data_IF_562134639902
#
_entry.id   IF_562134639902
#
_cell.length_a   1.000
_cell.length_b   1.000
_cell.length_c   1.000
_cell.angle_alpha   90.00
_cell.angle_beta   90.00
_cell.angle_gamma   90.00
#
_symmetry.space_group_name_H-M   'P 1'
#
loop_
_entity.id
_entity.type
_entity.pdbx_description
1 polymer ?
#
# COMPACT_ATOMS: atom_id res chain seq x y z
N UNK A 1 -15.81 -31.39 23.58
CA UNK A 1 -15.64 -30.41 25.20
C UNK A 1 -15.07 -29.69 24.47
N UNK A 2 -15.64 -27.69 24.64
CA UNK A 2 -14.86 -27.07 24.36
C UNK A 2 -14.93 -26.22 25.57
N UNK A 3 -13.45 -26.25 25.60
CA UNK A 3 -12.42 -25.65 26.65
C UNK A 3 -12.67 -24.21 26.39
N UNK A 4 -13.18 -23.92 27.26
CA UNK A 4 -13.46 -22.38 27.52
C UNK A 4 -12.10 -21.58 27.89
N UNK A 5 -11.44 -21.11 26.71
CA UNK A 5 -9.97 -20.31 26.64
C UNK A 5 -9.99 -19.29 27.83
N UNK A 6 -9.30 -18.85 28.88
CA UNK A 6 -9.12 -18.03 29.01
C UNK A 6 -9.08 -16.92 27.94
N UNK A 7 -9.54 -15.90 27.79
CA UNK A 7 -9.02 -14.33 27.09
C UNK A 7 -8.06 -13.82 27.25
N UNK A 8 -7.16 -13.81 26.11
CA UNK A 8 -5.37 -13.48 26.63
C UNK A 8 -5.09 -14.04 25.97
N UNK A 9 -4.54 -15.79 26.10
CA UNK A 9 -3.55 -16.33 25.92
C UNK A 9 -3.27 -16.86 24.58
N UNK A 10 -2.61 -17.14 23.72
CA UNK A 10 -2.05 -17.36 22.50
C UNK A 10 -2.44 -19.01 22.22
N UNK A 11 -3.03 -18.91 20.86
CA UNK A 11 -3.96 -20.75 20.79
C UNK A 11 -2.41 -21.31 20.65
N UNK A 12 -1.65 -21.42 21.63
CA UNK A 12 -0.42 -22.72 21.55
C UNK A 12 -0.66 -23.72 21.31
N UNK A 13 0.16 -24.58 20.75
CA UNK A 13 0.05 -26.21 20.20
C UNK A 13 0.86 -26.82 21.14
N UNK A 14 0.69 -27.70 22.48
CA UNK A 14 1.13 -28.37 23.17
C UNK A 14 1.83 -29.68 22.35
N UNK A 15 1.40 -30.22 21.12
CA UNK A 15 1.98 -31.17 20.40
C UNK A 15 2.52 -30.66 19.34
N UNK A 16 2.90 -29.40 18.70
CA UNK A 16 3.77 -29.06 17.74
C UNK A 16 5.12 -28.50 18.66
N UNK A 17 4.73 -27.79 19.65
CA UNK A 17 6.22 -27.86 20.65
C UNK A 17 6.76 -29.24 20.61
N UNK A 18 6.03 -30.46 21.42
CA UNK A 18 6.80 -31.66 21.42
C UNK A 18 7.48 -32.07 19.89
N UNK A 19 6.61 -32.17 18.86
CA UNK A 19 6.70 -32.66 17.58
C UNK A 19 7.71 -31.82 17.20
N UNK A 20 7.97 -30.56 17.17
CA UNK A 20 9.43 -29.47 17.18
C UNK A 20 10.76 -30.27 17.80
N UNK A 21 10.49 -30.25 19.30
CA UNK A 21 11.59 -30.72 20.08
C UNK A 21 12.19 -32.04 19.94
N UNK A 22 11.01 -33.43 19.23
CA UNK A 22 11.37 -34.40 19.35
C UNK A 22 11.91 -34.58 17.84
N UNK A 23 12.15 -33.74 16.97
CA UNK A 23 12.40 -33.67 15.53
C UNK A 23 12.08 -34.39 14.43
N UNK A 24 10.50 -34.25 14.73
CA UNK A 24 9.51 -35.15 14.35
C UNK A 24 9.35 -35.02 12.38
N UNK A 25 9.54 -33.92 12.44
CA UNK A 25 9.70 -33.02 10.77
C UNK A 25 10.86 -33.13 10.16
N UNK A 26 11.62 -34.11 10.57
CA UNK A 26 13.35 -34.28 10.23
C UNK A 26 14.00 -33.12 9.34
N UNK A 27 13.92 -32.07 10.17
CA UNK A 27 14.82 -30.77 9.75
C UNK A 27 15.99 -31.33 8.89
N UNK A 28 16.71 -30.87 8.17
CA UNK A 28 17.84 -31.34 7.88
C UNK A 28 19.02 -30.78 9.07
N UNK A 29 20.09 -31.33 9.39
CA UNK A 29 20.84 -31.11 10.55
C UNK A 29 20.25 -30.64 11.98
N UNK A 30 18.94 -30.45 12.53
CA UNK A 30 18.10 -30.81 13.64
C UNK A 30 18.59 -32.22 14.26
N UNK A 31 19.12 -32.03 15.54
CA UNK A 31 19.06 -32.80 16.67
C UNK A 31 17.77 -32.76 17.51
N UNK A 32 16.92 -33.71 17.97
CA UNK A 32 16.11 -33.97 18.59
C UNK A 32 16.45 -33.50 20.28
N UNK A 33 15.90 -32.53 20.72
CA UNK A 33 16.33 -32.30 22.25
C UNK A 33 15.18 -32.47 23.47
N UNK A 34 15.88 -33.07 24.56
CA UNK A 34 15.65 -33.28 25.34
C UNK A 34 15.25 -32.02 25.84
N UNK A 35 13.77 -32.44 27.25
CA UNK A 35 12.80 -31.26 27.75
C UNK A 35 13.66 -30.76 28.62
N UNK A 36 14.71 -30.78 29.02
CA UNK A 36 15.97 -30.26 30.07
C UNK A 36 16.79 -29.20 29.37
N UNK A 37 17.60 -29.77 27.76
CA UNK A 37 17.94 -29.02 26.93
C UNK A 37 17.31 -28.10 26.47
N UNK A 38 15.89 -28.16 26.13
CA UNK A 38 15.24 -26.77 25.83
C UNK A 38 14.88 -26.10 26.75
N UNK A 39 14.45 -26.29 27.99
CA UNK A 39 15.17 -25.65 28.70
C UNK A 39 16.06 -24.56 29.49
N UNK A 40 17.27 -25.39 29.44
CA UNK A 40 18.38 -24.65 29.47
C UNK A 40 18.45 -23.71 28.24
N UNK A 41 18.06 -23.66 27.52
CA UNK A 41 18.41 -22.71 26.26
C UNK A 41 17.05 -21.84 25.90
N UNK A 42 16.19 -22.24 26.92
CA UNK A 42 15.22 -21.23 26.71
C UNK A 42 15.25 -20.37 27.97
N UNK A 43 15.75 -20.80 28.97
CA UNK A 43 15.82 -20.04 30.34
C UNK A 43 14.84 -20.48 31.48
N UNK A 44 14.25 -21.66 31.38
CA UNK A 44 13.52 -21.99 31.87
C UNK A 44 13.48 -24.06 32.66
N UNK A 45 12.64 -24.03 33.27
CA UNK A 45 12.93 -25.65 34.22
C UNK A 45 12.35 -26.53 33.10
N UNK A 46 12.53 -28.06 33.32
CA UNK A 46 11.98 -28.66 32.93
C UNK A 46 10.96 -29.32 32.53
N UNK A 47 10.44 -29.00 34.39
CA UNK A 47 9.01 -29.45 34.54
C UNK A 47 7.89 -28.00 33.51
N UNK A 48 8.27 -26.75 33.51
CA UNK A 48 7.74 -25.98 32.90
C UNK A 48 7.63 -26.61 31.52
N UNK A 49 8.54 -26.60 30.77
CA UNK A 49 8.66 -27.54 29.25
C UNK A 49 7.53 -28.28 29.45
N UNK A 50 7.52 -29.74 29.74
CA UNK A 50 6.60 -30.69 30.59
C UNK A 50 5.07 -30.05 30.30
N UNK A 51 5.11 -29.17 31.21
CA UNK A 51 3.53 -28.54 31.53
C UNK A 51 2.91 -28.01 30.46
N UNK A 52 3.91 -27.30 29.53
CA UNK A 52 3.68 -26.34 27.79
C UNK A 52 3.46 -27.75 27.09
N UNK A 53 3.63 -28.83 27.06
CA UNK A 53 3.14 -29.98 26.24
C UNK A 53 2.41 -30.89 26.24
N UNK A 54 2.47 -31.28 27.44
CA UNK A 54 1.15 -31.62 28.04
C UNK A 54 -0.03 -30.97 28.13
N UNK A 55 -0.22 -29.47 27.69
CA UNK A 55 -1.13 -28.70 27.99
C UNK A 55 -1.56 -27.93 29.10
N UNK A 56 -0.91 -28.23 30.29
CA UNK A 56 -1.46 -27.90 32.14
C UNK A 56 -1.33 -26.37 31.54
N UNK A 57 -0.01 -25.59 31.04
CA UNK A 57 -0.08 -24.41 31.08
C UNK A 57 0.06 -23.80 29.68
N UNK A 58 0.05 -22.61 29.18
CA UNK A 58 0.22 -22.18 27.97
C UNK A 58 1.37 -20.95 28.33
N UNK A 59 2.19 -20.89 27.07
CA UNK A 59 3.11 -20.13 27.41
C UNK A 59 3.05 -18.72 27.00
N UNK A 60 3.56 -17.48 27.79
CA UNK A 60 3.01 -15.87 27.64
C UNK A 60 4.05 -15.77 26.03
N UNK A 61 3.81 -14.61 25.06
CA UNK A 61 3.90 -14.56 23.96
C UNK A 61 5.81 -14.35 24.02
N UNK A 62 6.21 -13.53 24.68
CA UNK A 62 7.89 -13.53 24.86
C UNK A 62 8.43 -15.33 24.72
N UNK A 63 7.87 -15.86 26.22
CA UNK A 63 8.30 -17.51 25.54
C UNK A 63 8.06 -18.16 24.94
N UNK A 64 6.54 -17.78 24.29
CA UNK A 64 6.67 -19.03 22.89
C UNK A 64 7.88 -18.75 21.65
N UNK A 65 8.47 -16.97 21.90
CA UNK A 65 9.30 -16.23 20.73
C UNK A 65 10.71 -17.02 21.14
N UNK A 66 10.99 -17.27 22.60
CA UNK A 66 11.87 -17.99 23.43
C UNK A 66 11.89 -19.29 22.49
N UNK A 67 10.81 -20.16 23.18
CA UNK A 67 10.90 -21.49 22.35
C UNK A 67 11.08 -21.75 21.21
N UNK A 68 10.67 -21.25 19.92
CA UNK A 68 10.70 -21.05 18.46
C UNK A 68 12.31 -20.37 18.24
N UNK A 69 13.00 -19.41 18.86
CA UNK A 69 14.31 -19.55 18.71
C UNK A 69 15.05 -20.50 19.03
N UNK A 70 14.92 -21.19 20.18
CA UNK A 70 15.26 -22.53 20.25
C UNK A 70 15.29 -23.40 19.10
N UNK A 71 13.68 -23.36 18.62
CA UNK A 71 13.80 -24.78 18.32
C UNK A 71 14.38 -24.17 16.78
N UNK A 72 14.95 -23.34 16.26
CA UNK A 72 14.94 -22.29 15.05
C UNK A 72 13.67 -22.54 13.90
N UNK A 73 12.83 -22.05 14.66
CA UNK A 73 11.45 -21.86 14.13
C UNK A 73 10.67 -20.52 14.15
N UNK A 74 10.02 -20.42 13.41
CA UNK A 74 8.86 -18.94 13.28
C UNK A 74 7.79 -19.62 14.31
N UNK A 75 7.51 -18.18 15.50
CA UNK A 75 6.59 -18.26 16.04
C UNK A 75 5.35 -19.03 16.20
N UNK A 76 4.93 -18.55 15.06
CA UNK A 76 3.13 -19.38 14.88
C UNK A 76 3.34 -20.66 14.28
N UNK A 77 4.88 -21.65 14.37
CA UNK A 77 4.53 -22.54 14.06
C UNK A 77 4.12 -23.76 15.44
N UNK A 78 4.28 -23.06 16.55
CA UNK A 78 4.10 -23.62 17.84
C UNK A 78 2.43 -23.38 18.21
N UNK A 79 2.03 -22.76 17.11
CA UNK A 79 0.59 -22.34 16.96
C UNK A 79 -0.29 -23.49 16.63
N UNK A 80 -2.15 -23.67 16.81
CA UNK A 80 -2.85 -24.42 16.87
C UNK A 80 -2.72 -24.32 14.74
N UNK A 81 -2.87 -24.78 14.17
CA UNK A 81 -2.83 -24.57 12.66
C UNK A 81 -4.11 -24.39 11.99
N UNK A 82 -4.88 -25.60 13.04
CA UNK A 82 -6.03 -25.41 12.64
C UNK A 82 -7.07 -24.50 12.66
N UNK A 83 -6.90 -23.44 13.78
CA UNK A 83 -7.83 -22.41 13.59
C UNK A 83 -7.52 -21.42 13.15
N UNK A 84 -5.90 -21.31 12.83
CA UNK A 84 -5.58 -20.03 11.70
C UNK A 84 -6.41 -19.41 10.84
N UNK A 85 -7.70 -19.74 10.08
CA UNK A 85 -8.54 -19.59 9.59
C UNK A 85 -9.21 -18.39 10.45
N UNK A 86 -9.37 -18.58 11.90
CA UNK A 86 -10.57 -17.90 12.67
C UNK A 86 -9.45 -17.25 13.71
N UNK A 87 -8.17 -17.11 13.54
CA UNK A 87 -7.66 -15.61 14.41
C UNK A 87 -7.61 -14.21 13.58
N UNK A 88 -7.88 -13.53 14.60
CA UNK A 88 -8.43 -12.04 14.60
C UNK A 88 -6.51 -11.30 14.98
N UNK A 89 -6.61 -10.00 14.86
CA UNK A 89 -5.39 -9.39 14.64
C UNK A 89 -4.42 -9.88 15.93
N UNK A 90 -5.05 -9.91 17.39
CA UNK A 90 -4.72 -10.20 18.89
C UNK A 90 -4.08 -11.82 18.50
N UNK A 91 -4.86 -12.28 18.18
CA UNK A 91 -4.75 -13.59 17.80
C UNK A 91 -3.00 -13.98 16.88
N UNK A 92 -3.04 -13.50 15.70
CA UNK A 92 -1.64 -13.15 15.07
C UNK A 92 -0.52 -12.58 15.62
N UNK A 93 -1.03 -11.37 16.41
CA UNK A 93 0.37 -10.87 17.05
C UNK A 93 0.51 -12.08 18.05
N UNK A 94 -0.24 -12.82 18.88
CA UNK A 94 0.25 -13.46 19.97
C UNK A 94 1.37 -14.69 19.82
N UNK A 95 0.18 -15.31 18.03
CA UNK A 95 1.15 -16.26 17.49
C UNK A 95 2.54 -16.16 17.10
N UNK A 96 2.85 -14.55 16.88
CA UNK A 96 4.11 -14.10 16.29
C UNK A 96 5.15 -14.07 17.72
N UNK A 97 4.45 -14.05 18.84
CA UNK A 97 5.44 -14.12 20.08
C UNK A 97 5.43 -12.62 20.50
N UNK A 98 4.41 -11.90 20.23
CA UNK A 98 4.90 -10.13 20.47
C UNK A 98 3.70 -9.67 21.62
N UNK A 99 3.55 -9.03 22.84
CA UNK A 99 3.00 -8.47 23.71
C UNK A 99 2.64 -6.97 22.65
N UNK A 100 1.68 -6.76 23.46
CA UNK A 100 0.71 -5.36 22.74
C UNK A 100 1.95 -4.33 22.77
N UNK A 101 2.86 -4.44 24.05
CA UNK A 101 4.02 -3.37 24.23
C UNK A 101 4.89 -3.38 23.53
N UNK A 102 5.27 -4.54 23.20
CA UNK A 102 6.65 -5.01 21.84
C UNK A 102 6.40 -4.01 20.38
N UNK A 103 5.06 -4.22 20.28
CA UNK A 103 4.40 -3.49 18.74
C UNK A 103 4.34 -1.72 18.91
N UNK A 104 4.24 -1.83 19.98
CA UNK A 104 3.99 0.07 20.89
C UNK A 104 5.05 0.08 20.29
N UNK A 105 6.64 -0.24 20.66
CA UNK A 105 7.67 0.56 21.35
C UNK A 105 8.56 0.19 19.70
N UNK A 106 8.52 -0.86 19.06
CA UNK A 106 8.83 -1.12 17.73
C UNK A 106 8.29 -0.17 17.03
N UNK A 107 6.98 0.27 16.91
CA UNK A 107 6.07 0.90 15.82
C UNK A 107 6.35 2.51 16.10
N UNK A 108 6.51 2.84 17.42
CA UNK A 108 6.50 3.85 17.64
C UNK A 108 4.72 4.87 17.30
N UNK A 109 3.85 3.69 17.94
CA UNK A 109 2.48 4.43 17.80
C UNK A 109 2.30 4.56 19.67
N UNK A 110 1.26 4.99 19.98
CA UNK A 110 0.50 5.39 21.16
C UNK A 110 0.45 4.39 21.21
N UNK A 111 -0.04 3.45 22.32
CA UNK A 111 -1.02 2.27 23.04
C UNK A 111 -2.47 2.58 23.14
N UNK A 112 -2.77 4.05 22.73
CA UNK A 112 -4.30 4.09 22.36
C UNK A 112 -4.79 3.79 20.58
N UNK A 113 -3.58 4.18 20.38
CA UNK A 113 -3.96 3.48 18.63
C UNK A 113 -3.78 2.51 18.37
N UNK A 114 -2.87 1.81 18.96
CA UNK A 114 -2.44 0.54 18.75
C UNK A 114 -3.69 -0.33 19.23
N UNK A 115 -4.13 -0.22 20.31
CA UNK A 115 -5.23 -1.20 21.42
C UNK A 115 -6.93 -0.87 20.21
N UNK A 116 -7.09 0.54 19.88
CA UNK A 116 -8.24 0.91 18.84
C UNK A 116 -7.92 0.23 17.39
N UNK A 117 -6.70 -0.29 16.73
CA UNK A 117 -6.31 -1.08 15.51
C UNK A 117 -6.40 -2.38 16.40
N UNK A 118 -5.78 -2.99 17.15
CA UNK A 118 -6.33 -4.45 17.68
C UNK A 118 -7.47 -4.65 17.90
N UNK A 119 -8.42 -4.16 18.21
CA UNK A 119 -9.98 -4.43 19.22
C UNK A 119 -10.67 -3.65 17.86
N UNK A 120 -10.73 -2.63 17.35
CA UNK A 120 -11.54 -2.06 16.43
C UNK A 120 -11.15 -2.31 14.86
N UNK A 121 -10.00 -2.67 14.49
CA UNK A 121 -9.67 -2.70 12.77
C UNK A 121 -9.30 -1.12 12.61
N UNK A 122 -9.37 -0.32 13.46
CA UNK A 122 -9.23 1.32 13.02
C UNK A 122 -7.39 1.69 12.72
N UNK A 123 -7.35 1.80 11.38
CA UNK A 123 -6.19 2.43 11.43
C UNK A 123 -5.49 3.39 11.32
N UNK A 124 -4.83 4.15 12.28
CA UNK A 124 -4.30 5.64 12.49
C UNK A 124 -4.15 6.60 11.42
N UNK A 125 -4.97 7.40 10.56
CA UNK A 125 -5.27 8.13 9.39
C UNK A 125 -4.03 8.87 9.31
N UNK A 126 -3.08 9.60 10.21
CA UNK A 126 -1.63 9.65 9.68
C UNK A 126 -0.64 8.94 9.48
N UNK A 127 -0.68 7.74 9.48
CA UNK A 127 0.24 6.57 9.17
C UNK A 127 -0.15 5.78 7.97
N UNK A 128 0.17 6.05 6.70
CA UNK A 128 -0.45 5.56 5.18
C UNK A 128 0.66 4.02 5.55
N UNK A 129 1.66 3.77 6.11
CA UNK A 129 2.49 2.78 5.90
C UNK A 129 1.91 1.83 6.96
N UNK A 130 1.41 1.76 7.87
CA UNK A 130 1.26 1.70 9.45
C UNK A 130 0.85 -0.10 9.37
N UNK A 131 0.12 -0.57 8.16
CA UNK A 131 -0.21 -2.04 8.22
C UNK A 131 0.83 -2.58 7.54
N UNK A 132 1.51 -2.35 6.54
CA UNK A 132 2.84 -2.33 6.05
C UNK A 132 3.55 -2.33 7.10
N UNK A 133 3.73 -1.88 8.35
CA UNK A 133 5.06 -1.86 9.32
C UNK A 133 4.29 -2.97 10.33
N UNK A 134 2.85 -3.49 10.75
CA UNK A 134 2.67 -4.35 11.39
C UNK A 134 2.95 -5.53 10.66
N UNK A 135 2.66 -5.59 9.48
CA UNK A 135 2.78 -7.19 8.74
C UNK A 135 4.20 -6.97 8.58
N UNK A 136 5.46 -6.40 8.29
CA UNK A 136 6.97 -6.57 8.83
C UNK A 136 6.59 -7.30 10.15
N UNK A 137 6.36 -6.08 10.63
CA UNK A 137 6.94 -6.62 12.21
C UNK A 137 6.45 -8.26 12.80
N UNK A 138 5.19 -8.59 12.06
CA UNK A 138 4.48 -9.61 12.31
C UNK A 138 5.76 -10.85 11.76
N UNK A 139 6.15 -10.23 10.86
CA UNK A 139 6.57 -11.30 9.54
C UNK A 139 5.74 -12.30 8.61
N UNK A 140 4.60 -11.58 8.56
CA UNK A 140 3.40 -12.15 7.61
C UNK A 140 3.38 -11.43 6.28
N UNK A 141 2.55 -12.00 5.39
CA UNK A 141 2.05 -11.42 4.36
C UNK A 141 0.77 -10.04 4.85
N UNK A 142 1.07 -8.89 4.09
CA UNK A 142 0.03 -8.39 4.26
C UNK A 142 -1.51 -8.42 4.37
N UNK A 143 -1.86 -9.44 2.78
CA UNK A 143 -2.86 -9.99 3.00
C UNK A 143 -3.41 -10.83 4.24
N UNK A 144 -2.46 -11.94 4.77
CA UNK A 144 -3.23 -12.18 5.83
C UNK A 144 -3.33 -11.27 7.10
N UNK A 145 -2.63 -10.71 6.72
CA UNK A 145 -3.35 -9.68 8.24
C UNK A 145 -4.75 -8.89 7.93
N UNK A 146 -4.72 -8.18 6.42
CA UNK A 146 -6.13 -8.06 6.21
C UNK A 146 -7.23 -8.73 6.62
N UNK A 147 -7.11 -9.83 6.24
CA UNK A 147 -7.98 -11.06 6.78
C UNK A 147 -8.30 -11.54 8.45
N UNK A 148 -7.22 -11.18 8.82
CA UNK A 148 -6.97 -11.30 10.32
C UNK A 148 -7.79 -9.71 10.76
N UNK A 149 -7.90 -8.56 10.13
CA UNK A 149 -8.58 -7.48 10.51
C UNK A 149 -10.15 -7.76 10.35
N UNK A 150 -10.54 -8.34 9.23
CA UNK A 150 -11.58 -8.36 9.01
C UNK A 150 -12.42 -9.59 9.77
N UNK A 151 -11.66 -10.52 10.58
CA UNK A 151 -12.29 -11.15 11.88
C UNK A 151 -11.85 -10.78 12.71
N UNK A 152 -11.68 -9.72 13.17
CA UNK A 152 -11.94 -8.78 14.46
C UNK A 152 -13.14 -8.65 14.69
N UNK A 153 -13.88 -8.91 16.45
CA UNK A 153 -15.46 -9.43 16.22
C UNK A 153 -16.06 -7.84 16.02
N UNK A 154 -15.49 -6.45 16.52
CA UNK A 154 -15.57 -5.47 16.32
C UNK A 154 -16.05 -4.82 14.98
N UNK A 155 -15.52 -5.17 13.73
CA UNK A 155 -15.15 -4.92 12.16
C UNK A 155 -16.35 -5.88 11.83
N UNK A 156 -16.65 -6.85 12.21
CA UNK A 156 -17.77 -7.52 11.72
C UNK A 156 -18.88 -6.90 12.25
N UNK A 157 -19.19 -6.87 13.48
CA UNK A 157 -20.15 -5.88 13.94
C UNK A 157 -20.43 -4.87 13.22
N UNK A 158 -19.25 -4.19 13.35
CA UNK A 158 -19.44 -2.59 12.35
C UNK A 158 -19.75 -2.53 10.72
N UNK A 159 -19.72 -3.77 9.92
CA UNK A 159 -19.54 -4.21 8.75
C UNK A 159 -21.31 -4.65 8.66
N UNK A 160 -21.56 -4.97 9.67
CA UNK A 160 -22.81 -5.44 9.78
C UNK A 160 -24.16 -4.38 9.97
N UNK A 161 -23.91 -3.71 11.04
CA UNK A 161 -24.54 -2.60 10.62
C UNK A 161 -24.39 -1.59 9.93
N UNK A 162 -23.47 -0.89 9.44
CA UNK A 162 -22.83 -0.25 8.41
C UNK A 162 -23.77 -0.48 7.25
N UNK A 163 -23.91 -2.14 6.96
CA UNK A 163 -25.10 -1.99 5.84
C UNK A 163 -26.54 -1.82 6.04
N UNK A 164 -26.93 -2.16 7.31
CA UNK A 164 -28.68 -1.61 7.85
C UNK A 164 -28.35 -0.26 7.61
N UNK A 165 -26.70 0.51 8.07
CA UNK A 165 -27.24 1.98 7.89
C UNK A 165 -27.47 2.32 6.79
N UNK A 166 -26.55 1.82 5.38
CA UNK A 166 -26.20 1.53 4.28
C UNK A 166 -27.94 1.69 3.23
N UNK A 167 -28.09 0.76 3.33
CA UNK A 167 -29.94 0.38 3.04
C UNK A 167 -31.34 1.25 3.60
N UNK A 168 -30.90 1.97 4.80
CA UNK A 168 -31.77 2.78 5.20
C UNK A 168 -31.58 4.27 4.48
N UNK A 169 -30.53 4.30 4.67
CA UNK A 169 -29.87 5.94 3.51
C UNK A 169 -30.38 5.64 2.36
N UNK A 170 -30.14 4.08 1.56
CA UNK A 170 -30.39 4.07 0.09
C UNK A 170 -31.56 4.28 -0.07
N UNK A 171 -32.82 3.27 0.36
CA UNK A 171 -34.12 3.78 0.31
C UNK A 171 -34.89 5.09 0.62
N UNK A 172 -34.09 5.69 1.56
CA UNK A 172 -34.31 7.35 1.62
C UNK A 172 -34.25 8.11 0.45
N UNK A 173 -32.56 8.09 0.19
CA UNK A 173 -32.40 8.95 -1.19
C UNK A 173 -31.95 8.46 -2.27
N UNK A 174 -32.25 7.53 -2.64
CA UNK A 174 -31.62 6.77 -4.25
C UNK A 174 -33.19 7.05 -4.64
N UNK A 175 -34.12 6.92 -4.11
CA UNK A 175 -35.77 7.00 -5.13
C UNK A 175 -36.05 8.20 -4.96
N UNK A 176 -35.37 9.00 -4.39
CA UNK A 176 -35.90 10.66 -3.90
C UNK A 176 -35.99 11.33 -5.38
N UNK A 177 -37.20 12.07 -5.79
CA UNK A 177 -37.28 13.28 -7.19
C UNK A 177 -36.23 14.27 -7.02
N UNK A 178 -36.12 14.96 -7.66
CA UNK A 178 -34.80 16.16 -8.04
C UNK A 178 -33.22 15.74 -8.17
N UNK A 179 -32.69 16.86 -8.17
CA UNK A 179 -31.48 16.80 -8.29
C UNK A 179 -30.93 15.69 -7.38
N UNK A 180 -29.54 15.23 -7.23
CA UNK A 180 -29.29 14.43 -6.74
C UNK A 180 -27.44 15.26 -5.62
N UNK A 181 -28.41 15.41 -4.59
CA UNK A 181 -27.96 16.27 -3.20
C UNK A 181 -26.97 15.11 -2.27
N UNK A 182 -27.12 13.80 -2.59
CA UNK A 182 -26.80 12.84 -1.41
C UNK A 182 -27.50 13.26 -0.13
N UNK A 183 -26.75 12.14 1.11
CA UNK A 183 -27.45 12.28 2.47
C UNK A 183 -27.01 13.90 2.98
N UNK A 184 -28.27 14.25 4.16
CA UNK A 184 -28.30 15.37 4.55
C UNK A 184 -27.17 14.95 5.50
N UNK A 185 -26.04 16.11 5.67
CA UNK A 185 -25.00 16.56 7.13
C UNK A 185 -25.71 15.69 8.67
N UNK A 186 -26.67 16.26 8.53
CA UNK A 186 -27.90 16.08 10.02
C UNK A 186 -28.28 14.78 9.91
N UNK A 187 -28.48 13.57 9.12
CA UNK A 187 -29.08 12.40 9.00
C UNK A 187 -29.19 11.71 10.07
N UNK A 188 -29.30 11.38 10.81
CA UNK A 188 -28.75 10.25 12.31
C UNK A 188 -28.08 9.16 11.75
N UNK A 189 -28.55 8.30 10.54
CA UNK A 189 -27.98 6.99 10.01
C UNK A 189 -26.46 7.39 9.13
N UNK A 190 -26.33 8.47 8.84
CA UNK A 190 -24.50 9.16 8.75
C UNK A 190 -23.97 9.40 9.46
N UNK A 191 -24.36 9.88 10.91
CA UNK A 191 -23.76 10.56 12.23
C UNK A 191 -23.51 9.11 12.50
N UNK A 192 -24.37 8.15 12.68
CA UNK A 192 -23.48 7.18 13.34
C UNK A 192 -22.32 6.60 12.20
N UNK A 193 -22.94 5.96 11.10
CA UNK A 193 -21.78 5.33 9.97
C UNK A 193 -20.50 6.41 10.22
N UNK A 194 -20.73 7.71 11.04
CA UNK A 194 -19.55 8.58 10.99
C UNK A 194 -18.65 7.94 11.61
N UNK A 195 -19.07 7.81 13.13
CA UNK A 195 -18.95 7.73 14.52
C UNK A 195 -18.30 6.36 14.34
N UNK A 196 -18.87 5.35 14.03
CA UNK A 196 -18.37 4.08 14.05
C UNK A 196 -17.55 3.69 12.96
N UNK A 197 -17.01 4.49 12.03
CA UNK A 197 -15.44 4.44 11.31
C UNK A 197 -14.39 5.11 11.87
N UNK A 198 -15.16 6.07 13.16
CA UNK A 198 -14.05 7.45 13.81
C UNK A 198 -13.23 8.28 12.33
N UNK A 199 -14.32 8.86 11.67
CA UNK A 199 -14.50 9.47 10.60
C UNK A 199 -15.14 10.59 10.69
N UNK A 200 -14.90 12.17 9.86
CA UNK A 200 -15.69 13.07 10.42
C UNK A 200 -16.77 13.09 9.64
N UNK A 201 -18.31 13.55 9.38
CA UNK A 201 -19.31 13.31 9.23
C UNK A 201 -19.21 13.84 7.67
N UNK A 202 -18.71 14.79 7.57
CA UNK A 202 -18.64 15.39 5.82
C UNK A 202 -17.58 14.85 5.20
N UNK A 203 -16.49 13.80 5.80
CA UNK A 203 -15.71 13.12 4.74
C UNK A 203 -16.40 11.71 4.12
N UNK A 204 -17.31 11.18 5.42
CA UNK A 204 -18.19 10.40 5.32
C UNK A 204 -19.68 10.70 4.19
N UNK A 205 -19.88 11.59 4.09
CA UNK A 205 -21.36 11.99 3.28
C UNK A 205 -20.65 11.96 1.91
N UNK A 206 -19.68 12.57 2.05
CA UNK A 206 -18.74 13.14 0.21
C UNK A 206 -18.59 11.80 -0.25
N UNK A 207 -18.29 10.42 0.87
CA UNK A 207 -17.81 9.13 -0.09
C UNK A 207 -19.21 8.29 0.09
N UNK A 208 -20.28 8.68 0.17
CA UNK A 208 -21.72 8.11 0.53
C UNK A 208 -22.30 8.96 -0.85
N UNK A 209 -22.08 10.10 -0.95
CA UNK A 209 -22.51 10.78 -2.29
C UNK A 209 -22.13 10.33 -3.27
N UNK A 210 -21.18 9.97 -3.59
CA UNK A 210 -20.76 9.19 -4.42
C UNK A 210 -21.26 7.90 -4.57
N UNK A 211 -20.74 7.12 -3.41
CA UNK A 211 -21.75 5.69 -3.25
C UNK A 211 -23.29 5.29 -4.23
N UNK A 212 -23.86 6.17 -3.18
CA UNK A 212 -25.17 6.74 -3.69
C UNK A 212 -25.89 6.88 -4.54
N UNK A 213 -24.79 7.78 -5.32
CA UNK A 213 -24.45 8.22 -6.81
C UNK A 213 -25.15 7.32 -7.65
N UNK A 214 -23.78 6.59 -7.66
CA UNK A 214 -23.67 5.69 -8.64
C UNK A 214 -24.89 4.53 -8.37
N UNK A 215 -25.33 4.20 -7.64
CA UNK A 215 -27.07 3.00 -7.36
C UNK A 215 -27.57 3.97 -7.95
N UNK A 216 -28.14 4.94 -7.57
CA UNK A 216 -29.39 5.67 -8.34
C UNK A 216 -29.11 6.09 -9.61
N UNK A 217 -27.80 5.98 -10.65
CA UNK A 217 -28.16 5.78 -11.78
C UNK A 217 -29.03 4.43 -12.00
N UNK A 218 -27.79 3.68 -11.29
CA UNK A 218 -28.64 1.80 -11.83
C UNK A 218 -29.93 1.82 -11.48
N UNK A 219 -30.57 2.62 -10.03
CA UNK A 219 -31.57 2.68 -10.21
C UNK A 219 -32.83 3.22 -11.55
N UNK A 220 -32.60 4.26 -11.51
CA UNK A 220 -33.21 5.50 -12.57
C UNK A 220 -33.04 4.83 -14.03
N UNK A 221 -31.97 3.67 -14.69
CA UNK A 221 -31.89 3.03 -15.45
C UNK A 221 -32.71 1.58 -15.05
N UNK A 222 -33.12 0.99 -13.92
CA UNK A 222 -34.18 -0.29 -14.12
C UNK A 222 -35.74 0.71 -14.31
N UNK A 223 -35.96 1.40 -13.56
CA UNK A 223 -37.26 2.81 -13.39
C UNK A 223 -37.90 2.92 -14.92
N UNK A 224 -36.03 2.91 -16.17
CA UNK A 224 -36.27 3.62 -17.54
C UNK A 224 -37.08 2.03 -17.77
N UNK A 225 -36.24 0.85 -17.75
CA UNK A 225 -37.00 -0.52 -18.20
C UNK A 225 -38.29 -1.06 -17.54
N UNK A 226 -38.52 -0.75 -16.15
CA UNK A 226 -39.75 -0.72 -15.72
C UNK A 226 -41.05 -0.07 -16.69
N UNK A 227 -40.73 1.31 -17.17
CA UNK A 227 -41.74 2.17 -17.96
C UNK A 227 -42.20 1.69 -19.36
N UNK A 228 -41.04 0.98 -20.18
CA UNK A 228 -41.04 -0.19 -21.15
C UNK A 228 -41.86 -1.32 -21.04
N UNK A 229 -41.19 -1.52 -19.56
CA UNK A 229 -42.19 -3.09 -19.27
C UNK A 229 -43.35 -3.11 -19.23
N UNK A 230 -43.65 -2.14 -18.53
CA UNK A 230 -45.34 -1.81 -18.25
C UNK A 230 -46.19 -0.65 -19.65
N UNK A 231 -45.50 -0.41 -20.21
CA UNK A 231 -46.06 0.96 -20.93
C UNK A 231 -46.11 0.53 -22.55
N UNK A 232 -44.84 0.28 -23.18
CA UNK A 232 -44.32 -0.08 -24.17
C UNK A 232 -45.93 -0.58 -25.20
N UNK A 233 -46.22 -0.71 -26.51
CA UNK A 233 -46.83 -1.23 -27.32
C UNK A 233 -46.45 -2.31 -27.89
N UNK A 234 -44.99 -2.37 -28.25
CA UNK A 234 -44.37 -4.12 -28.77
C UNK A 234 -44.05 -4.88 -27.27
N UNK A 235 -45.00 -6.20 -27.60
CA UNK A 235 -44.38 -7.33 -26.82
C UNK A 235 -43.07 -7.83 -26.76
N UNK A 236 -42.50 -7.59 -28.00
CA UNK A 236 -41.31 -8.31 -27.83
C UNK A 236 -40.40 -7.44 -26.85
N UNK A 237 -40.72 -5.72 -26.99
CA UNK A 237 -39.63 -5.06 -26.35
C UNK A 237 -39.90 -4.79 -24.90
N UNK A 238 -41.38 -5.20 -24.65
CA UNK A 238 -41.72 -5.58 -23.56
C UNK A 238 -41.28 -6.79 -22.65
N UNK A 239 -41.23 -7.86 -23.14
CA UNK A 239 -40.48 -8.66 -22.60
C UNK A 239 -38.95 -8.79 -22.31
N UNK A 240 -38.58 -8.31 -23.22
CA UNK A 240 -37.10 -7.85 -22.78
C UNK A 240 -36.81 -6.45 -21.97
N UNK A 241 -37.63 -5.54 -22.41
CA UNK A 241 -37.63 -4.59 -20.99
C UNK A 241 -37.63 -5.46 -19.34
N UNK A 242 -38.73 -6.05 -19.46
CA UNK A 242 -38.77 -7.36 -18.08
C UNK A 242 -37.32 -8.02 -18.23
N UNK A 243 -36.86 -8.42 -18.49
CA UNK A 243 -35.49 -9.24 -18.62
C UNK A 243 -34.36 -8.15 -18.26
N UNK A 244 -34.17 -7.16 -18.61
CA UNK A 244 -33.79 -6.17 -18.40
C UNK A 244 -33.45 -5.62 -16.80
N UNK A 245 -35.18 -5.47 -16.79
CA UNK A 245 -35.27 -4.35 -15.41
C UNK A 245 -35.02 -5.68 -14.41
N UNK A 246 -35.08 -7.02 -14.62
CA UNK A 246 -34.49 -8.02 -13.54
C UNK A 246 -33.15 -7.99 -13.28
N UNK A 247 -32.40 -7.58 -14.31
CA UNK A 247 -31.03 -7.77 -14.78
C UNK A 247 -29.99 -6.44 -13.90
N UNK A 248 -31.07 -5.21 -13.67
CA UNK A 248 -30.83 -4.35 -13.37
C UNK A 248 -30.83 -4.34 -11.91
N UNK A 249 -31.99 -4.48 -11.08
CA UNK A 249 -32.53 -5.32 -9.75
C UNK A 249 -31.18 -5.75 -9.14
N UNK A 250 -30.92 -6.79 -10.37
CA UNK A 250 -29.97 -7.75 -9.42
C UNK A 250 -28.50 -6.93 -9.36
N UNK A 251 -27.87 -6.10 -10.68
CA UNK A 251 -26.79 -4.92 -10.08
C UNK A 251 -27.05 -4.08 -8.83
N UNK A 252 -28.15 -3.65 -8.76
CA UNK A 252 -28.78 -2.68 -7.76
C UNK A 252 -28.10 -3.68 -6.49
N UNK A 253 -28.75 -4.51 -6.34
CA UNK A 253 -28.99 -5.57 -4.91
C UNK A 253 -27.49 -5.91 -4.46
N UNK A 254 -26.48 -5.89 -5.75
CA UNK A 254 -25.27 -6.42 -5.94
C UNK A 254 -24.31 -5.06 -5.62
N UNK A 255 -24.46 -4.24 -5.84
CA UNK A 255 -23.90 -2.90 -5.87
C UNK A 255 -24.30 -2.36 -4.36
N UNK A 256 -24.97 -2.11 -3.64
CA UNK A 256 -25.93 -2.10 -2.20
C UNK A 256 -24.78 -2.97 -1.35
N UNK A 257 -25.22 -4.59 -1.32
CA UNK A 257 -24.63 -5.58 -0.41
C UNK A 257 -22.43 -5.22 -0.62
N UNK A 258 -22.41 -4.47 -2.02
CA UNK A 258 -20.68 -4.18 -2.14
C UNK A 258 -20.29 -2.90 -0.77
N UNK A 259 -21.37 -1.97 -0.54
CA UNK A 259 -20.87 -0.51 -0.32
C UNK A 259 -20.19 -0.65 1.06
N UNK A 260 -20.98 -1.20 2.52
CA UNK A 260 -20.33 -1.34 3.47
C UNK A 260 -18.40 -2.18 3.33
N UNK A 261 -18.54 -3.43 2.91
CA UNK A 261 -17.25 -4.01 2.67
C UNK A 261 -16.17 -2.76 2.07
N UNK A 262 -16.88 -2.22 1.32
CA UNK A 262 -15.70 -1.56 0.14
C UNK A 262 -15.26 0.08 1.12
N UNK A 263 -16.42 0.19 2.03
CA UNK A 263 -16.20 1.66 2.86
C UNK A 263 -15.06 1.20 3.84
N UNK A 264 -15.19 -0.16 4.51
CA UNK A 264 -14.11 -0.92 5.34
C UNK A 264 -12.73 -1.12 4.91
N UNK A 265 -12.68 -1.60 3.75
CA UNK A 265 -11.48 -1.46 3.17
C UNK A 265 -10.80 -0.05 2.41
N UNK A 266 -11.90 0.84 2.39
CA UNK A 266 -11.51 2.24 1.75
C UNK A 266 -10.75 2.82 2.85
N UNK A 267 -11.60 3.05 4.37
CA UNK A 267 -11.20 3.66 5.07
C UNK A 267 -9.68 3.03 6.13
N UNK A 268 -9.42 1.48 5.64
CA UNK A 268 -8.06 1.10 6.33
C UNK A 268 -7.07 1.53 5.34
N UNK A 269 -7.35 1.62 4.18
CA UNK A 269 -6.36 1.76 2.99
C UNK A 269 -6.54 3.57 2.88
N UNK A 270 -7.00 3.93 3.43
CA UNK A 270 -7.00 5.45 2.77
C UNK A 270 -5.82 6.43 2.86
N UNK A 271 -5.72 7.16 1.45
CA UNK A 271 -4.34 7.63 1.35
C UNK A 271 -4.62 9.13 1.60
N UNK A 272 -3.72 9.42 2.33
CA UNK A 272 -3.65 11.68 1.80
C UNK A 272 -3.34 11.75 0.35
N UNK A 273 -4.17 12.68 0.46
CA UNK A 273 -4.52 13.35 -1.06
C UNK A 273 -2.96 13.77 -1.99
N UNK A 274 -1.87 14.06 -1.39
CA UNK A 274 -0.22 13.91 -2.15
C UNK A 274 -0.02 12.39 -2.04
N UNK A 275 -0.13 11.44 -1.53
CA UNK A 275 -0.11 9.84 -1.69
C UNK A 275 -1.06 9.63 -2.75
N UNK A 276 -2.24 9.77 -2.91
CA UNK A 276 -3.36 9.50 -3.98
C UNK A 276 -2.58 10.09 -5.25
N UNK A 277 -2.39 11.12 -5.14
CA UNK A 277 -1.85 11.79 -6.51
C UNK A 277 -0.24 11.11 -7.27
N UNK A 278 0.46 11.12 -6.74
CA UNK A 278 1.89 9.92 -6.54
C UNK A 278 1.04 8.36 -7.38
N UNK A 279 0.08 7.95 -6.77
CA UNK A 279 -0.55 6.73 -7.40
C UNK A 279 -1.07 6.88 -8.80
N UNK A 280 -1.63 8.05 -8.54
CA UNK A 280 -2.96 8.62 -10.27
C UNK A 280 -1.24 8.77 -10.97
N UNK A 281 -0.42 9.42 -10.49
CA UNK A 281 1.06 9.74 -11.42
C UNK A 281 1.40 8.60 -12.48
N UNK A 282 2.08 7.97 -11.52
CA UNK A 282 2.50 6.38 -11.74
C UNK A 282 1.47 5.63 -12.89
N UNK A 283 0.36 5.67 -12.43
CA UNK A 283 -0.75 5.02 -13.10
C UNK A 283 -0.93 5.85 -14.80
N UNK A 284 -0.91 7.41 -14.87
CA UNK A 284 -1.28 8.11 -15.56
C UNK A 284 0.55 7.45 -17.01
N UNK A 285 1.45 7.46 -16.10
CA UNK A 285 2.94 7.15 -16.86
C UNK A 285 2.85 5.58 -17.34
N UNK A 286 2.06 4.97 -16.84
CA UNK A 286 1.66 2.95 -17.15
C UNK A 286 2.99 2.52 -16.45
N UNK A 287 3.59 3.37 -15.47
CA UNK A 287 4.65 3.06 -13.90
C UNK A 287 4.26 1.78 -13.52
N UNK A 288 3.31 0.36 -13.88
CA UNK A 288 3.04 -0.62 -13.02
C UNK A 288 3.41 -1.61 -14.08
N UNK A 289 3.72 -2.97 -13.43
CA UNK A 289 4.08 -4.00 -13.64
C UNK A 289 2.77 -4.79 -15.09
N UNK A 290 3.11 -4.64 -15.99
CA UNK A 290 1.95 -5.20 -17.08
C UNK A 290 2.79 -6.81 -17.55
N UNK A 291 1.93 -8.27 -17.55
CA UNK A 291 1.93 -8.92 -18.18
C UNK A 291 3.00 -9.23 -19.17
N UNK A 292 3.22 -8.67 -19.82
CA UNK A 292 4.17 -9.28 -21.06
C UNK A 292 5.14 -8.80 -21.28
N UNK A 293 5.65 -7.26 -20.57
CA UNK A 293 6.99 -6.46 -21.12
C UNK A 293 7.63 -5.77 -19.78
N UNK A 294 7.77 -6.19 -18.28
CA UNK A 294 8.60 -5.77 -17.40
C UNK A 294 7.89 -4.70 -16.87
N UNK A 295 7.03 -4.02 -17.67
CA UNK A 295 6.48 -2.46 -16.75
C UNK A 295 7.27 -1.57 -16.91
N UNK A 296 6.73 -0.16 -17.17
CA UNK A 296 7.69 0.68 -17.05
C UNK A 296 7.82 1.57 -15.47
N UNK A 297 9.33 1.94 -15.16
CA UNK A 297 9.76 2.49 -13.85
C UNK A 297 9.32 4.03 -14.14
N UNK A 298 8.93 4.63 -12.77
CA UNK A 298 8.88 6.34 -12.87
C UNK A 298 10.37 6.36 -11.98
N UNK A 299 10.89 7.31 -12.46
CA UNK A 299 11.69 8.29 -12.01
C UNK A 299 11.39 8.82 -10.41
N UNK A 300 11.90 8.26 -9.35
CA UNK A 300 11.45 8.15 -7.78
C UNK A 300 11.16 9.76 -7.76
N UNK A 301 12.81 10.67 -8.15
CA UNK A 301 13.21 11.64 -7.29
C UNK A 301 12.75 12.81 -8.36
N UNK A 302 11.71 12.31 -9.19
CA UNK A 302 10.75 13.07 -9.96
C UNK A 302 9.55 12.86 -9.67
N UNK A 303 9.27 12.00 -8.75
CA UNK A 303 7.63 12.12 -8.65
C UNK A 303 7.35 12.49 -6.97
N UNK A 304 8.24 12.91 -6.12
CA UNK A 304 8.24 13.27 -4.91
C UNK A 304 9.50 13.07 -3.74
N UNK A 305 9.56 14.65 -3.00
CA UNK A 305 10.66 14.54 -2.38
C UNK A 305 10.79 13.32 -1.75
N UNK A 306 9.50 12.94 -0.94
CA UNK A 306 9.74 11.56 -0.15
C UNK A 306 8.74 10.32 -0.37
N UNK A 307 9.14 10.05 -1.81
CA UNK A 307 8.91 8.63 -2.31
C UNK A 307 8.96 7.46 -1.05
N UNK A 308 9.74 7.52 0.13
CA UNK A 308 10.25 6.30 1.21
C UNK A 308 8.51 6.30 1.97
N UNK A 309 7.85 7.25 1.83
CA UNK A 309 6.67 7.52 2.32
C UNK A 309 5.50 7.03 1.67
N UNK A 310 5.65 6.18 0.57
CA UNK A 310 4.51 5.27 -0.10
C UNK A 310 4.92 4.14 0.79
N UNK A 311 3.16 3.30 0.48
CA UNK A 311 3.41 2.12 1.01
C UNK A 311 3.60 1.13 0.14
N UNK A 312 4.79 -0.32 0.47
CA UNK A 312 5.37 -0.98 -0.11
C UNK A 312 4.68 -1.67 -0.62
N UNK A 313 3.17 -2.38 -0.04
CA UNK A 313 1.99 -3.16 -0.70
C UNK A 313 1.76 -2.23 -2.24
N UNK A 314 1.40 -1.00 -2.08
CA UNK A 314 1.15 -0.34 -3.40
C UNK A 314 1.98 0.16 -4.37
N UNK A 315 3.40 0.58 -3.62
CA UNK A 315 4.31 0.74 -5.02
C UNK A 315 5.48 -0.15 -4.56
N UNK A 316 5.94 -0.68 -5.69
CA UNK A 316 7.35 -1.45 -5.95
C UNK A 316 8.35 -0.20 -6.09
N UNK A 317 9.33 -0.67 -5.34
CA UNK A 317 10.62 0.61 -5.29
C UNK A 317 12.03 -0.21 -5.55
N UNK A 318 13.02 0.38 -6.53
CA UNK A 318 14.15 -0.41 -6.81
C UNK A 318 14.89 0.72 -7.12
N UNK A 319 16.66 0.19 -7.16
CA UNK A 319 17.69 0.97 -7.70
C UNK A 319 18.36 0.59 -8.91
N UNK A 320 18.58 1.07 -10.01
CA UNK A 320 18.83 0.78 -11.37
C UNK A 320 20.31 1.97 -11.24
N UNK A 321 21.16 1.54 -11.47
CA UNK A 321 22.57 2.63 -11.74
C UNK A 321 22.60 3.76 -10.46
N UNK A 322 22.13 3.29 -9.40
CA UNK A 322 22.21 4.13 -8.51
C UNK A 322 20.71 5.53 -8.28
N UNK A 323 19.99 4.81 -9.47
CA UNK A 323 18.96 5.89 -9.72
C UNK A 323 17.98 5.37 -9.18
N UNK A 324 17.00 6.03 -7.86
CA UNK A 324 15.81 5.06 -7.04
C UNK A 324 14.65 5.80 -8.33
N UNK A 325 13.77 4.25 -8.62
CA UNK A 325 12.68 4.15 -9.56
C UNK A 325 11.69 3.40 -8.69
N UNK A 326 10.34 3.58 -9.21
CA UNK A 326 9.51 2.90 -8.38
C UNK A 326 8.07 2.84 -9.14
N UNK A 327 7.44 1.80 -8.94
CA UNK A 327 6.14 1.52 -9.97
C UNK A 327 5.12 1.37 -9.19
N UNK A 328 3.91 1.27 -10.10
CA UNK A 328 2.70 0.49 -8.72
C UNK A 328 2.91 -1.12 -8.83
N UNK A 329 2.85 -1.52 -7.73
CA UNK A 329 2.23 -3.22 -7.62
C UNK A 329 1.01 -3.63 -8.15
N UNK A 330 0.58 -4.71 -8.41
CA UNK A 330 -0.94 -4.85 -8.55
C UNK A 330 -1.96 -4.70 -7.62
N UNK A 331 -1.84 -4.50 -6.64
CA UNK A 331 -2.34 -4.04 -5.47
C UNK A 331 -2.60 -2.97 -5.52
N UNK A 332 -1.45 -2.40 -5.81
CA UNK A 332 -0.99 -0.75 -6.29
C UNK A 332 -2.39 -0.24 -7.20
N UNK A 333 -2.13 -0.85 -8.45
CA UNK A 333 -3.20 -0.69 -9.44
C UNK A 333 -4.88 -1.01 -9.15
N UNK A 334 -5.08 -2.36 -8.02
CA UNK A 334 -6.29 -2.68 -7.67
C UNK A 334 -7.22 -1.19 -7.00
N UNK A 335 -6.07 -1.06 -5.87
CA UNK A 335 -6.79 -0.17 -5.39
C UNK A 335 -6.96 1.27 -5.83
N UNK A 336 -6.22 2.01 -7.24
CA UNK A 336 -6.62 2.81 -7.92
C UNK A 336 -8.04 2.47 -8.17
N UNK A 337 -7.78 1.37 -9.57
CA UNK A 337 -9.34 1.27 -10.24
C UNK A 337 -10.56 0.55 -8.93
N UNK A 338 -9.88 0.20 -7.80
CA UNK A 338 -11.31 0.33 -6.94
C UNK A 338 -11.89 1.24 -6.36
N UNK A 339 -10.94 2.57 -6.22
CA UNK A 339 -11.35 3.68 -5.45
C UNK A 339 -11.17 5.21 -6.04
N UNK A 340 -10.70 5.18 -7.02
CA UNK A 340 -10.74 6.14 -7.77
C UNK A 340 -11.81 7.74 -7.42
N UNK A 341 -13.36 6.86 -7.86
CA UNK A 341 -14.35 7.30 -7.67
C UNK A 341 -14.27 8.02 -6.09
N UNK A 342 -13.96 7.20 -4.81
CA UNK A 342 -14.00 7.65 -3.86
C UNK A 342 -13.24 8.52 -3.70
N UNK A 343 -12.07 9.02 -3.86
CA UNK A 343 -10.92 9.77 -3.55
C UNK A 343 -11.45 10.98 -4.77
N UNK A 344 -11.56 11.37 -5.73
CA UNK A 344 -12.42 11.85 -6.41
C UNK A 344 -13.40 13.11 -6.02
N UNK A 345 -14.27 12.12 -5.21
CA UNK A 345 -15.58 13.33 -4.21
C UNK A 345 -14.62 13.53 -2.68
N UNK A 346 -13.96 12.95 -2.54
CA UNK A 346 -13.15 13.22 -0.98
C UNK A 346 -11.81 14.64 -1.46
N UNK A 347 -11.36 14.83 -2.65
CA UNK A 347 -10.71 15.22 -2.80
C UNK A 347 -11.17 15.99 -4.44
N UNK A 348 -12.06 17.36 -4.59
CA UNK A 348 -12.12 17.35 -5.94
C UNK A 348 -11.07 17.96 -6.91
N UNK A 349 -10.04 18.40 -6.33
CA UNK A 349 -9.14 19.12 -6.60
C UNK A 349 -7.88 18.28 -7.16
N UNK A 350 -7.65 17.36 -6.74
CA UNK A 350 -7.10 16.20 -7.51
C UNK A 350 -7.27 15.15 -8.74
N UNK A 351 -6.06 15.16 -9.18
CA UNK A 351 -6.34 14.43 -11.07
C UNK A 351 -6.99 13.49 -10.76
N UNK A 352 -7.57 13.05 -12.11
CA UNK A 352 -7.69 11.47 -11.81
C UNK A 352 -7.31 10.98 -12.56
N UNK A 353 -7.24 9.48 -12.59
CA UNK A 353 -7.01 8.12 -13.47
C UNK A 353 -7.17 8.71 -15.12
N UNK A 354 -6.46 8.88 -15.66
CA UNK A 354 -6.51 9.02 -17.13
C UNK A 354 -6.78 7.40 -17.77
N UNK A 355 -8.33 7.51 -18.53
CA UNK A 355 -8.73 6.48 -18.62
C UNK A 355 -7.95 6.02 -19.55
N UNK A 356 -6.82 4.50 -19.52
CA UNK A 356 -5.89 4.45 -21.35
C UNK A 356 -7.30 3.83 -21.70
N UNK A 357 -6.68 4.60 -22.80
CA UNK A 357 -7.44 4.55 -24.25
C UNK A 357 -7.18 3.33 -25.16
N UNK A 358 -6.83 2.15 -24.08
CA UNK A 358 -5.87 1.22 -24.87
C UNK A 358 -7.71 -0.24 -24.80
N UNK A 359 -8.71 0.78 -25.34
CA UNK A 359 -9.34 -0.49 -25.65
C UNK A 359 -8.68 -1.72 -26.66
N UNK A 360 -8.80 -3.01 -26.36
CA UNK A 360 -8.51 -4.32 -26.86
C UNK A 360 -8.33 -4.45 -28.07
N UNK A 361 -8.32 -3.87 -29.14
CA UNK A 361 -8.46 -3.38 -30.78
C UNK A 361 -7.31 -3.21 -31.41
N UNK A 362 -6.45 -4.52 -31.44
CA UNK A 362 -5.25 -5.09 -32.64
C UNK A 362 -4.47 -4.16 -33.01
N UNK A 363 -4.10 -3.29 -32.61
CA UNK A 363 -3.02 -2.22 -32.73
C UNK A 363 -2.02 -1.91 -32.02
N UNK A 364 -0.72 -3.22 -32.27
CA UNK A 364 0.69 -2.58 -31.81
C UNK A 364 1.02 -1.54 -31.32
N UNK A 365 0.94 -1.17 -30.06
CA UNK A 365 2.13 -0.24 -29.58
C UNK A 365 2.98 0.63 -29.66
N UNK A 366 1.42 1.65 -29.74
CA UNK A 366 1.61 3.01 -29.53
C UNK A 366 1.50 3.17 -27.92
N UNK A 367 2.83 3.30 -27.15
CA UNK A 367 2.36 3.72 -26.06
C UNK A 367 1.40 5.18 -25.37
N UNK A 368 0.34 5.19 -24.61
CA UNK A 368 -0.64 6.72 -24.45
C UNK A 368 0.53 8.25 -24.86
N UNK A 369 -0.05 8.90 -25.32
CA UNK A 369 0.67 9.77 -25.87
C UNK A 369 1.33 11.27 -25.58
N UNK A 370 1.57 10.81 -24.04
CA UNK A 370 2.62 11.72 -23.00
C UNK A 370 3.59 10.77 -22.23
N UNK A 371 3.56 9.44 -22.02
CA UNK A 371 4.78 8.68 -21.65
C UNK A 371 6.05 8.47 -22.07
N UNK A 372 6.77 9.78 -21.91
CA UNK A 372 8.37 9.99 -22.72
C UNK A 372 8.99 9.07 -21.90
N UNK A 373 9.48 7.73 -22.23
CA UNK A 373 10.21 6.86 -21.61
C UNK A 373 11.67 6.81 -22.52
N UNK A 374 12.72 6.20 -21.28
CA UNK A 374 13.95 6.61 -21.96
C UNK A 374 14.82 5.38 -21.81
N UNK A 375 15.53 4.62 -22.01
CA UNK A 375 16.64 3.38 -21.60
C UNK A 375 17.63 3.71 -20.68
N UNK A 376 18.13 2.90 -19.77
CA UNK A 376 19.01 3.21 -18.83
C UNK A 376 20.47 2.27 -19.28
N UNK A 377 21.55 2.89 -20.15
CA UNK A 377 22.46 2.39 -20.35
C UNK A 377 23.19 0.78 -19.82
N UNK A 378 23.34 -0.08 -20.55
CA UNK A 378 23.08 -1.81 -19.79
C UNK A 378 22.28 -1.93 -19.04
N UNK A 379 21.07 -1.45 -19.26
CA UNK A 379 19.80 -2.40 -18.75
C UNK A 379 19.05 -2.55 -19.70
N UNK A 380 17.68 -3.23 -19.78
CA UNK A 380 17.23 -3.67 -20.65
C UNK A 380 16.05 -2.71 -19.48
N UNK A 381 15.24 -2.37 -18.66
CA UNK A 381 14.53 -1.83 -18.17
C UNK A 381 14.19 0.13 -19.02
N UNK A 382 13.04 0.39 -19.35
CA UNK A 382 12.57 1.50 -19.48
C UNK A 382 12.25 2.19 -18.56
N UNK A 383 12.87 3.71 -18.06
CA UNK A 383 12.41 4.06 -17.29
C UNK A 383 11.48 5.74 -18.40
N UNK A 384 10.44 6.26 -16.96
CA UNK A 384 9.47 7.13 -18.00
C UNK A 384 9.68 8.26 -16.86
N UNK A 385 9.60 9.43 -17.14
CA UNK A 385 9.40 10.77 -16.89
C UNK A 385 8.05 11.31 -16.16
N UNK A 386 7.44 11.21 -14.64
CA UNK A 386 6.14 11.28 -14.29
C UNK A 386 6.01 13.04 -15.28
N UNK A 387 4.81 13.09 -15.55
CA UNK A 387 4.13 14.18 -16.17
C UNK A 387 4.51 15.68 -15.81
N UNK A 388 4.03 15.46 -14.52
CA UNK A 388 3.79 16.71 -13.69
C UNK A 388 5.74 17.69 -13.36
N UNK A 389 6.51 16.80 -13.52
CA UNK A 389 7.93 16.82 -14.05
C UNK A 389 8.27 17.53 -15.24
N UNK A 390 8.04 16.79 -16.15
CA UNK A 390 7.90 16.92 -17.67
C UNK A 390 7.08 18.56 -17.71
N UNK A 391 6.14 18.39 -17.55
CA UNK A 391 5.71 20.07 -18.00
C UNK A 391 6.50 20.84 -17.13
N UNK A 392 7.12 20.48 -16.08
CA UNK A 392 7.41 21.69 -15.31
C UNK A 392 9.06 21.76 -15.97
N UNK A 393 10.10 20.61 -16.36
CA UNK A 393 10.87 21.13 -17.41
C UNK A 393 10.68 21.62 -18.83
N UNK A 394 10.03 21.32 -19.09
CA UNK A 394 9.48 21.98 -20.65
C UNK A 394 8.84 23.45 -20.27
N UNK A 395 8.13 23.72 -19.17
CA UNK A 395 7.70 25.52 -19.05
C UNK A 395 9.28 26.08 -19.07
N UNK A 396 10.22 25.66 -18.14
CA UNK A 396 11.68 26.21 -18.39
C UNK A 396 12.18 26.03 -19.88
N UNK A 397 12.38 24.90 -20.70
CA UNK A 397 12.58 24.45 -21.60
C UNK A 397 12.09 25.93 -22.48
N UNK A 398 10.95 25.27 -23.21
CA UNK A 398 9.98 26.63 -23.30
C UNK A 398 10.17 28.49 -23.34
N UNK A 399 10.96 29.10 -22.05
CA UNK A 399 11.51 30.27 -21.56
C UNK A 399 13.16 30.59 -22.49
N UNK A 400 13.56 29.44 -22.15
CA UNK A 400 15.45 29.86 -22.20
C UNK A 400 15.48 29.43 -24.12
N UNK A 401 14.67 28.70 -24.35
CA UNK A 401 14.92 28.19 -25.95
C UNK A 401 16.42 27.16 -25.96
N UNK A 402 16.16 26.14 -25.01
CA UNK A 402 17.63 25.25 -24.61
C UNK A 402 17.03 24.34 -23.89
N UNK A 403 18.04 23.30 -23.38
CA UNK A 403 17.37 21.98 -23.11
C UNK A 403 17.57 22.53 -21.57
N UNK A 404 16.78 21.16 -20.51
CA UNK A 404 16.96 21.48 -19.26
C UNK A 404 17.98 19.82 -18.99
N UNK A 405 19.06 20.11 -17.48
CA UNK A 405 19.34 18.90 -16.95
C UNK A 405 19.65 18.89 -15.96
N UNK A 406 18.85 17.79 -15.62
CA UNK A 406 18.85 16.87 -14.13
C UNK A 406 19.66 15.82 -13.62
N UNK A 407 19.97 16.22 -12.56
CA UNK A 407 20.36 14.65 -11.83
C UNK A 407 19.72 13.96 -11.70
N UNK A 408 19.48 12.66 -11.82
CA UNK A 408 18.84 11.31 -11.55
C UNK A 408 19.54 10.60 -10.12
N UNK A 409 20.61 10.77 -10.11
CA UNK A 409 21.80 9.55 -9.14
C UNK A 409 23.31 10.17 -9.69
N UNK A 410 24.04 9.49 -8.71
CA UNK A 410 25.44 9.12 -9.12
C UNK A 410 26.10 9.66 -10.79
N UNK A 411 25.41 8.63 -11.09
CA UNK A 411 26.02 8.15 -12.72
C UNK A 411 25.05 8.85 -13.74
N UNK A 412 24.11 9.27 -13.60
CA UNK A 412 23.05 9.17 -14.85
C UNK A 412 22.45 10.71 -14.77
N UNK A 413 22.24 11.31 -15.56
CA UNK A 413 21.98 12.63 -15.83
C UNK A 413 20.72 12.53 -16.74
N UNK A 414 19.90 13.37 -16.46
CA UNK A 414 18.60 13.42 -17.63
C UNK A 414 18.62 14.65 -18.02
N UNK A 415 18.15 14.87 -19.78
CA UNK A 415 18.71 15.71 -20.15
C UNK A 415 17.08 16.19 -21.01
N UNK A 416 16.57 16.96 -21.09
CA UNK A 416 14.90 17.07 -21.26
C UNK A 416 14.84 18.66 -22.62
N UNK A 417 14.92 18.12 -23.25
CA UNK A 417 14.46 19.30 -24.85
C UNK A 417 13.01 19.34 -24.90
N UNK A 418 12.92 20.33 -25.99
CA UNK A 418 11.47 20.59 -26.52
C UNK A 418 10.65 19.33 -26.65
N UNK A 419 10.87 18.47 -27.28
CA UNK A 419 10.90 17.70 -27.86
C UNK A 419 11.28 16.25 -27.64
N UNK A 420 12.32 16.08 -27.01
CA UNK A 420 13.12 14.63 -26.48
C UNK A 420 13.10 14.69 -25.27
N UNK A 421 13.30 13.42 -24.36
CA UNK A 421 14.11 13.26 -23.10
C UNK A 421 15.51 12.08 -23.20
N UNK A 422 16.53 12.48 -23.15
CA UNK A 422 17.55 11.44 -23.31
C UNK A 422 18.16 11.38 -21.73
N UNK A 423 18.66 10.26 -21.41
CA UNK A 423 19.60 9.83 -20.43
C UNK A 423 20.84 9.81 -20.88
N UNK A 424 21.98 10.70 -20.51
CA UNK A 424 23.51 10.51 -20.44
C UNK A 424 24.01 10.37 -19.00
N UNK A 425 25.53 9.29 -19.37
CA UNK A 425 26.02 8.84 -18.20
C UNK A 425 26.68 10.50 -17.61
N UNK A 426 26.89 10.30 -16.46
CA UNK A 426 27.72 11.54 -15.73
C UNK A 426 29.34 11.51 -16.61
N UNK A 427 29.55 11.96 -17.41
CA UNK A 427 31.09 11.99 -17.62
C UNK A 427 31.75 12.24 -16.26
N UNK A 428 32.28 11.55 -16.02
CA UNK A 428 33.43 11.52 -14.53
C UNK A 428 34.07 12.57 -15.77
N UNK A 429 34.35 13.59 -14.98
CA UNK A 429 35.53 15.38 -15.46
C UNK A 429 36.46 13.94 -15.22
N UNK A 430 37.35 13.89 -16.58
CA UNK A 430 38.79 13.26 -16.30
C UNK A 430 39.09 14.30 -15.85
N UNK A 431 40.13 13.17 -14.55
CA UNK A 431 41.02 13.75 -13.60
C UNK A 431 41.42 14.84 -14.79
N UNK A 432 42.01 16.36 -13.99
CA UNK A 432 42.11 17.46 -14.38
C UNK A 432 43.63 17.05 -15.18
N UNK A 433 44.01 16.63 -16.36
CA UNK A 433 45.66 16.32 -16.62
C UNK A 433 46.02 17.05 -15.95
N UNK A 434 47.09 16.51 -15.20
CA UNK A 434 47.84 16.84 -14.03
C UNK A 434 48.83 17.76 -14.38
N UNK A 435 49.18 18.65 -14.71
CA UNK A 435 50.13 19.68 -14.98
C UNK A 435 51.08 18.56 -15.16
N UNK A 436 51.72 18.50 -16.40
CA UNK A 436 53.13 17.73 -16.68
C UNK A 436 53.70 18.82 -15.99
N UNK A 437 54.62 17.88 -15.40
CA UNK A 437 56.19 18.56 -14.99
C UNK A 437 56.89 18.68 -15.91
N UNK A 438 57.27 20.08 -16.81
CA UNK A 438 57.67 20.59 -17.31
C UNK A 438 58.73 20.86 -16.39
N UNK A 439 59.77 20.66 -15.93
CA UNK A 439 61.27 20.79 -16.07
C UNK A 439 62.39 19.69 -15.38
N UNK A 440 62.65 19.53 -16.22
CA UNK A 440 64.38 18.88 -16.40
C UNK A 440 65.44 19.49 -17.22
N UNK A 441 66.03 20.43 -16.55
CA UNK A 441 67.49 20.71 -17.20
C UNK A 441 67.78 21.60 -17.96
N UNK A 442 69.02 22.73 -16.72
CA UNK A 442 69.73 23.29 -17.54
C UNK A 442 69.88 24.52 -17.99
N UNK A 443 70.61 25.32 -17.09
CA UNK A 443 72.12 25.74 -17.18
C UNK A 443 71.66 27.79 -17.40
N UNK A 444 72.41 28.05 -16.65
CA UNK A 444 73.05 29.80 -17.09
C UNK A 444 73.56 30.42 -15.69
N UNK A 445 74.07 30.90 -15.35
CA UNK A 445 74.31 31.65 -14.15
C UNK A 445 74.30 33.57 -14.23
N UNK A 446 74.11 34.10 -13.40
CA UNK A 446 74.87 35.79 -13.26
C UNK A 446 74.17 36.00 -12.10
N UNK A 447 75.23 36.60 -11.86
CA UNK A 447 75.25 37.40 -10.41
C UNK A 447 74.67 38.60 -10.30
N UNK A 448 74.35 38.74 -8.91
CA UNK A 448 74.57 40.37 -7.94
C UNK A 448 73.43 41.06 -7.84
N UNK A 449 73.31 41.72 -6.61
CA UNK A 449 73.01 42.98 -5.67
C UNK A 449 71.24 42.59 -5.83
N UNK A 450 71.63 42.59 -3.81
CA UNK A 450 71.71 43.84 -3.06
C UNK A 450 70.27 44.66 -2.90
N UNK A 451 69.91 44.19 -1.68
CA UNK A 451 68.72 45.54 -1.00
C UNK A 451 67.11 44.73 -1.21
N UNK A 452 66.43 44.80 0.13
CA UNK A 452 66.57 45.25 1.38
C UNK A 452 65.10 46.10 1.33
N UNK A 453 64.46 45.54 2.43
CA UNK A 453 63.18 45.75 3.05
C UNK A 453 62.10 44.74 3.45
N UNK A 454 62.11 44.59 4.50
CA UNK A 454 61.04 44.74 5.65
C UNK A 454 59.55 45.12 5.20
N UNK A 455 58.64 44.54 5.50
CA UNK A 455 57.80 44.40 6.75
C UNK A 455 56.13 44.06 6.35
N UNK A 456 55.44 43.20 7.40
CA UNK A 456 54.19 42.43 7.47
C UNK A 456 52.93 43.44 7.50
N UNK A 457 51.89 43.28 8.14
CA UNK A 457 50.97 42.45 8.02
C UNK A 457 49.58 43.14 8.24
N UNK A 458 48.55 43.15 7.38
CA UNK A 458 47.35 43.31 7.94
C UNK A 458 46.26 42.15 7.67
#
# INVERSE_FOLDING_TARGET
MSTLMARGLADFSPSELRALRMNIYARPGAVALTAEELAREVGTTKAQILAYENGHRVPDPPRVRALARALGTHPSTLMNHQRHASWDIADVRRACGLRARDVVDALGVSPKNYRRFENEGIVPSRRPRFLDQVAALFAISRATLERAVNRTPAVRLRQERAAELIEALAERYVPAPGPWKGPAPDDPDLIELATAYGRPVQRTRRVLTYELGELRQTHVRAERERVIADFDTDRDRQANAQLALARWNQVYARELGRIAPRLEQFHRNAQPSTYWQLLVDLFNVEAYASRAEGGLWAVTRLLAADAARLPPHLVEQRQIEGVCVCRLTAAGLGHLNTFAGLYAALYPGVRRPLRSTHRSGGSRGRLSPGAETFSVPQHGERLVVPQPALEGFRGVVARTKSFVTVELGPRLRLTVGPNFVSAVPVEEELPDPGLLDENTGADGGGDREEGGKDTPPA
#
